data_IF_870822381359
#
_entry.id   IF_870822381359
#
_cell.length_a   1.000
_cell.length_b   1.000
_cell.length_c   1.000
_cell.angle_alpha   90.00
_cell.angle_beta   90.00
_cell.angle_gamma   90.00
#
_symmetry.space_group_name_H-M   'P 1'
#
loop_
_entity.id
_entity.type
_entity.pdbx_description
1 polymer ?
#
# COMPACT_ATOMS: atom_id res chain seq x y z
N UNK A 1 -10.13 -4.35 1.58
CA UNK A 1 -9.78 -6.14 1.94
C UNK A 1 -7.94 -6.17 1.69
N UNK A 2 -7.53 -7.13 1.89
CA UNK A 2 -6.54 -7.47 1.86
C UNK A 2 -5.98 -8.23 1.15
N UNK A 3 -4.86 -7.28 0.45
CA UNK A 3 -4.78 -7.77 -1.30
C UNK A 3 -3.72 -8.97 -0.82
N UNK A 4 -3.84 -10.06 -1.59
CA UNK A 4 -2.98 -11.22 -2.07
C UNK A 4 -1.51 -10.79 -2.28
N UNK A 5 -1.97 -10.27 -3.53
CA UNK A 5 -0.82 -9.56 -4.21
C UNK A 5 -0.37 -8.19 -4.22
N UNK A 6 1.44 -7.86 -3.73
CA UNK A 6 1.38 -6.68 -3.56
C UNK A 6 2.50 -6.32 -4.84
N UNK A 7 2.78 -4.88 -5.67
CA UNK A 7 3.39 -4.58 -6.50
C UNK A 7 4.02 -3.53 -6.17
N UNK A 8 4.98 -3.20 -6.56
CA UNK A 8 5.62 -1.89 -6.84
C UNK A 8 5.41 -1.80 -8.32
N UNK A 9 4.99 0.01 -8.08
CA UNK A 9 4.66 0.47 -9.26
C UNK A 9 5.18 1.52 -9.49
N UNK A 10 6.03 2.00 -10.79
CA UNK A 10 6.71 3.13 -11.04
C UNK A 10 6.74 3.21 -13.02
N UNK A 11 6.47 4.45 -13.30
CA UNK A 11 6.65 4.72 -14.73
C UNK A 11 7.58 4.75 -15.17
N UNK A 12 7.84 4.57 -16.75
CA UNK A 12 9.35 4.37 -17.32
C UNK A 12 9.69 5.52 -17.45
N UNK A 13 9.18 6.47 -17.16
CA UNK A 13 9.20 8.08 -17.69
C UNK A 13 9.13 8.46 -16.12
N UNK A 14 10.54 8.56 -15.31
CA UNK A 14 10.28 8.99 -13.93
C UNK A 14 9.91 10.78 -14.06
N UNK A 15 9.55 11.28 -15.21
CA UNK A 15 8.72 12.92 -15.04
C UNK A 15 7.75 12.71 -14.70
N UNK A 16 7.10 11.62 -15.16
CA UNK A 16 5.15 11.09 -15.29
C UNK A 16 5.18 10.70 -13.80
N UNK A 17 5.87 10.91 -12.56
CA UNK A 17 5.45 10.13 -11.48
C UNK A 17 4.39 10.71 -10.82
N UNK A 18 4.14 12.19 -10.82
CA UNK A 18 3.00 12.90 -10.18
C UNK A 18 1.70 12.02 -11.48
N UNK A 19 1.75 12.15 -12.54
CA UNK A 19 0.72 11.34 -13.64
C UNK A 19 0.50 10.12 -13.05
N UNK A 20 1.41 9.28 -12.79
CA UNK A 20 0.86 7.66 -12.18
C UNK A 20 0.30 8.15 -11.23
N UNK A 21 0.96 8.62 -10.13
CA UNK A 21 0.14 8.92 -8.43
C UNK A 21 -1.83 9.27 -8.99
N UNK A 22 -1.64 9.83 -9.97
CA UNK A 22 -2.95 10.44 -9.89
C UNK A 22 -3.76 9.41 -10.50
N UNK A 23 -3.69 8.90 -11.34
CA UNK A 23 -3.97 7.10 -12.45
C UNK A 23 -4.26 6.07 -11.15
N UNK A 24 -2.95 5.73 -10.38
CA UNK A 24 -3.47 5.09 -9.63
C UNK A 24 -4.17 5.29 -8.08
N UNK A 25 -4.62 6.33 -7.72
CA UNK A 25 -5.33 6.91 -6.83
C UNK A 25 -6.83 6.77 -7.38
N UNK A 26 -7.25 7.33 -8.77
CA UNK A 26 -8.76 7.20 -9.55
C UNK A 26 -9.01 5.42 -9.30
N UNK A 27 -8.06 4.91 -9.87
CA UNK A 27 -8.04 3.20 -9.89
C UNK A 27 -8.45 3.11 -8.09
N UNK A 28 -8.24 3.48 -7.11
CA UNK A 28 -8.33 3.00 -5.91
C UNK A 28 -9.46 3.44 -5.85
N UNK A 29 -10.07 4.44 -5.56
CA UNK A 29 -11.10 5.45 -5.94
C UNK A 29 -12.57 4.24 -5.83
N UNK A 30 -12.05 3.63 -7.55
CA UNK A 30 -13.38 2.84 -7.78
C UNK A 30 -12.98 1.23 -7.50
N UNK A 31 -11.98 1.33 -6.12
CA UNK A 31 -12.34 -0.05 -5.62
C UNK A 31 -11.65 -0.99 -6.54
N UNK A 32 -10.73 -0.94 -7.97
CA UNK A 32 -9.94 -1.88 -8.53
C UNK A 32 -8.48 -2.27 -7.86
N UNK A 33 -8.45 -1.08 -6.97
CA UNK A 33 -7.04 -1.75 -6.34
C UNK A 33 -6.62 -1.05 -4.94
N UNK A 34 -6.12 -1.26 -4.08
CA UNK A 34 -5.03 -0.80 -2.88
C UNK A 34 -4.46 -0.44 -3.63
N UNK A 35 -4.41 1.13 -2.83
CA UNK A 35 -2.96 1.99 -3.18
C UNK A 35 -2.45 2.14 -2.01
N UNK A 36 -1.14 2.48 -1.44
CA UNK A 36 -0.27 2.13 -0.14
C UNK A 36 0.65 3.03 -0.54
N UNK A 37 1.04 4.57 -0.29
CA UNK A 37 2.14 5.41 0.07
C UNK A 37 3.31 4.95 0.84
N UNK A 38 4.55 4.49 0.55
CA UNK A 38 5.34 4.38 1.92
C UNK A 38 5.80 5.51 2.01
N UNK A 39 6.11 5.81 3.75
CA UNK A 39 6.72 6.74 4.34
C UNK A 39 7.97 7.30 3.74
N UNK A 40 8.41 6.28 3.28
CA UNK A 40 9.88 6.46 2.68
C UNK A 40 10.03 5.80 1.25
N UNK A 41 10.63 6.37 0.73
CA UNK A 41 10.54 6.07 -1.34
C UNK A 41 9.84 7.02 -1.84
N UNK A 42 10.04 6.87 -3.70
CA UNK A 42 8.63 7.22 -4.11
C UNK A 42 7.73 6.67 -4.95
N UNK A 43 8.42 5.21 -4.47
CA UNK A 43 7.64 4.17 -5.27
C UNK A 43 6.21 3.89 -4.44
N UNK A 44 5.25 3.63 -5.36
CA UNK A 44 3.81 3.49 -4.37
C UNK A 44 3.67 1.75 -4.96
N UNK A 45 3.10 1.15 -3.91
CA UNK A 45 2.65 -0.26 -3.41
C UNK A 45 1.17 -0.56 -3.84
N UNK A 46 0.70 -0.98 -4.68
CA UNK A 46 -0.03 -1.58 -5.19
C UNK A 46 -0.50 -3.05 -4.45
N UNK A 47 -2.16 -3.02 -4.08
CA UNK A 47 -2.42 -4.47 -3.75
C UNK A 47 -3.88 -4.83 -4.38
N UNK A 48 -3.65 -5.92 -4.90
CA UNK A 48 -4.68 -6.29 -5.61
C UNK A 48 -5.05 -7.60 -5.16
N UNK A 49 -6.27 -8.86 -5.49
CA UNK A 49 -6.50 -9.68 -5.05
C UNK A 49 -5.93 -10.83 -6.33
N UNK A 50 -5.53 -10.19 -7.19
CA UNK A 50 -4.91 -11.48 -7.84
C UNK A 50 -4.35 -11.30 -8.94
N UNK A 51 -3.18 -11.64 -9.95
CA UNK A 51 -2.23 -11.24 -10.61
C UNK A 51 -3.01 -10.36 -12.01
N UNK A 52 -4.40 -11.30 -12.58
CA UNK A 52 -5.52 -10.19 -13.77
C UNK A 52 -5.78 -8.94 -13.26
N UNK A 53 -5.61 -8.51 -12.10
CA UNK A 53 -6.34 -6.95 -11.61
C UNK A 53 -4.92 -6.41 -11.92
N UNK A 54 -3.53 -6.74 -11.54
CA UNK A 54 -1.92 -6.21 -11.98
C UNK A 54 -2.26 -5.54 -13.19
N UNK A 55 -2.91 -6.79 -14.31
CA UNK A 55 -2.75 -6.91 -15.95
C UNK A 55 -3.26 -5.72 -16.41
N UNK A 56 -4.78 -6.14 -16.09
CA UNK A 56 -5.77 -4.80 -16.37
C UNK A 56 -5.79 -3.34 -16.14
N UNK A 57 -5.02 -3.15 -14.85
CA UNK A 57 -4.48 -1.91 -14.17
C UNK A 57 -3.14 -1.50 -15.06
N UNK A 58 -2.44 -2.34 -15.61
CA UNK A 58 -1.01 -1.86 -16.80
C UNK A 58 -2.09 -1.27 -17.73
N UNK A 59 -3.25 -1.92 -18.36
CA UNK A 59 -3.95 -1.62 -19.51
C UNK A 59 -4.53 -0.34 -19.47
N UNK A 60 -5.32 -0.13 -18.31
CA UNK A 60 -6.08 0.82 -18.04
C UNK A 60 -4.95 1.90 -17.82
N UNK A 61 -4.44 1.91 -17.59
CA UNK A 61 -3.02 3.13 -16.98
C UNK A 61 -2.55 3.62 -18.23
N UNK A 62 -2.73 2.45 -19.23
CA UNK A 62 -1.85 3.00 -20.39
C UNK A 62 -2.67 3.29 -21.55
N UNK A 63 -3.95 3.56 -21.72
CA UNK A 63 -5.06 3.67 -22.56
C UNK A 63 -5.85 4.97 -21.81
N UNK A 64 -6.13 5.07 -20.40
CA UNK A 64 -6.73 6.04 -20.37
C UNK A 64 -5.81 7.30 -20.16
N UNK A 65 -4.63 7.30 -19.56
CA UNK A 65 -3.01 8.36 -19.07
C UNK A 65 -2.33 8.75 -20.26
N UNK A 66 -2.20 7.50 -21.33
CA UNK A 66 -0.77 7.18 -22.30
C UNK A 66 0.29 7.49 -21.33
N UNK A 67 0.11 5.87 -20.34
CA UNK A 67 1.24 6.51 -19.58
C UNK A 67 1.94 4.86 -19.38
N UNK A 68 3.26 4.48 -19.69
CA UNK A 68 3.67 3.11 -19.76
C UNK A 68 4.45 2.75 -18.15
N UNK A 69 4.01 2.08 -17.62
CA UNK A 69 4.04 1.55 -16.44
C UNK A 69 4.45 0.18 -16.55
N UNK A 70 5.60 -0.12 -14.78
CA UNK A 70 6.47 -1.14 -14.10
C UNK A 70 5.67 -1.89 -13.03
N UNK A 71 5.08 -3.09 -13.24
CA UNK A 71 4.56 -3.57 -11.78
C UNK A 71 5.68 -4.49 -11.55
N UNK A 72 6.54 -4.05 -10.32
CA UNK A 72 7.59 -4.94 -9.64
C UNK A 72 7.41 -5.66 -8.70
N UNK A 73 7.87 -6.90 -8.27
CA UNK A 73 7.92 -7.73 -7.02
C UNK A 73 8.32 -6.21 -6.04
N UNK A 74 6.98 -7.04 -5.43
CA UNK A 74 7.34 -5.70 -3.31
C UNK A 74 8.19 -6.46 -2.61
N UNK A 75 8.85 -5.48 -2.19
CA UNK A 75 9.84 -6.05 -0.97
C UNK A 75 8.67 -6.53 0.15
N UNK A 76 7.18 -6.16 0.13
CA UNK A 76 6.48 -6.19 0.97
C UNK A 76 5.55 -7.55 0.67
N UNK A 77 4.79 -8.68 1.51
CA UNK A 77 4.03 -9.80 1.84
C UNK A 77 2.84 -9.47 1.90
N UNK A 78 2.86 -8.87 2.97
CA UNK A 78 1.55 -8.07 3.77
C UNK A 78 1.06 -6.67 4.10
N UNK A 79 0.16 -5.99 4.12
CA UNK A 79 -0.32 -5.01 4.36
C UNK A 79 -1.64 -4.81 5.35
N UNK A 80 -1.45 -4.28 6.38
CA UNK A 80 -1.98 -4.12 7.69
C UNK A 80 -2.45 -2.73 8.11
N UNK A 81 -3.48 -2.47 8.14
CA UNK A 81 -4.36 -0.81 8.65
C UNK A 81 -4.02 -1.09 9.56
N UNK A 82 -3.76 -0.15 10.93
CA UNK A 82 -2.59 -0.12 11.95
C UNK A 82 -3.82 1.39 13.08
N UNK A 83 -4.33 0.61 13.95
CA UNK A 83 -4.67 1.54 14.67
C UNK A 83 -4.51 1.61 16.29
N UNK A 84 -4.72 2.25 17.34
CA UNK A 84 -4.43 2.31 18.46
C UNK A 84 -5.75 3.43 18.99
N UNK A 85 -6.31 3.35 20.36
CA UNK A 85 -7.05 4.11 21.33
C UNK A 85 -5.89 5.16 22.21
N UNK A 86 -4.57 4.74 22.05
CA UNK A 86 -3.78 6.00 22.25
C UNK A 86 -2.77 6.33 21.06
N UNK A 87 -3.17 7.74 20.81
CA UNK A 87 -2.63 8.48 19.86
C UNK A 87 -0.97 8.35 20.19
N UNK A 88 -0.42 8.26 21.24
CA UNK A 88 1.34 8.77 21.16
C UNK A 88 2.10 7.41 21.12
N UNK A 89 1.18 6.30 21.30
CA UNK A 89 1.71 4.68 20.83
C UNK A 89 2.01 4.54 19.56
N UNK A 90 0.49 4.67 18.98
CA UNK A 90 0.76 4.73 17.26
C UNK A 90 1.82 5.55 16.34
N UNK A 91 1.88 6.54 17.17
CA UNK A 91 3.14 7.67 16.29
C UNK A 91 4.52 7.31 16.68
N UNK A 92 4.50 6.39 18.29
CA UNK A 92 6.04 6.05 18.51
C UNK A 92 6.68 4.55 17.70
N UNK A 93 4.96 3.88 18.12
CA UNK A 93 5.33 2.75 16.58
C UNK A 93 5.40 2.90 15.07
N UNK A 94 5.06 4.16 14.49
CA UNK A 94 4.94 4.41 13.35
C UNK A 94 6.60 4.85 13.14
N UNK A 95 6.84 5.75 14.00
CA UNK A 95 8.38 6.81 13.97
C UNK A 95 9.13 5.28 14.08
N UNK A 96 9.05 4.45 15.22
CA UNK A 96 10.04 3.16 15.27
C UNK A 96 9.89 2.39 14.11
N UNK A 97 9.21 2.28 13.39
CA UNK A 97 9.08 0.98 12.06
C UNK A 97 8.71 2.02 10.60
N UNK A 98 9.36 3.17 10.69
CA UNK A 98 9.26 4.11 9.75
C UNK A 98 9.43 3.81 8.47
N UNK A 99 10.78 2.51 8.05
CA UNK A 99 10.79 1.48 6.98
C UNK A 99 9.77 0.96 6.15
N UNK A 100 8.74 0.61 7.21
CA UNK A 100 7.72 -0.38 7.16
C UNK A 100 6.17 0.54 7.06
N UNK A 101 6.19 1.73 7.31
CA UNK A 101 5.33 2.73 7.35
C UNK A 101 5.06 2.99 6.07
N UNK A 102 3.36 2.87 6.04
CA UNK A 102 2.75 3.73 4.79
C UNK A 102 1.64 4.32 5.22
N UNK A 103 0.75 4.92 3.78
CA UNK A 103 -1.12 5.04 4.28
C UNK A 103 -1.25 4.77 2.98
N UNK A 104 -2.49 4.39 2.95
CA UNK A 104 -3.96 4.34 2.07
C UNK A 104 -4.08 5.34 1.64
N UNK A 105 -5.07 5.13 0.80
CA UNK A 105 -5.52 6.31 -0.34
C UNK A 105 -6.26 7.59 0.83
N UNK A 106 -7.15 7.00 2.03
CA UNK A 106 -7.81 8.14 2.69
C UNK A 106 -6.85 8.84 3.62
N UNK A 107 -5.09 8.04 3.46
CA UNK A 107 -4.52 8.74 4.73
C UNK A 107 -3.98 7.89 5.84
N UNK A 108 -5.05 6.73 5.85
CA UNK A 108 -4.76 5.50 7.34
C UNK A 108 -3.32 4.77 7.13
N UNK A 109 -3.00 4.99 8.52
CA UNK A 109 -1.46 4.54 8.38
C UNK A 109 -1.62 3.09 8.28
N UNK A 110 -0.41 2.59 7.27
CA UNK A 110 -0.70 1.07 6.93
C UNK A 110 1.13 0.42 7.77
N UNK A 111 0.95 -0.85 7.93
CA UNK A 111 2.07 -1.18 8.31
C UNK A 111 2.67 -2.55 7.35
N UNK A 112 3.24 -2.53 6.61
CA UNK A 112 4.00 -3.12 5.37
C UNK A 112 4.75 -4.67 6.17
N UNK A 113 4.62 -5.24 5.79
CA UNK A 113 5.22 -6.20 6.56
C UNK A 113 5.74 -7.33 5.70
N UNK A 114 7.38 -8.11 5.75
CA UNK A 114 7.91 -8.54 4.66
C UNK A 114 7.67 -10.14 4.57
N UNK A 115 6.68 -10.81 5.65
CA UNK A 115 6.51 -11.88 5.73
C UNK A 115 5.45 -11.90 6.37
N UNK A 116 4.15 -13.07 6.85
CA UNK A 116 3.45 -13.17 7.46
C UNK A 116 3.52 -13.43 9.24
N UNK A 117 4.54 -13.90 9.30
CA UNK A 117 5.27 -14.07 10.71
C UNK A 117 6.13 -13.01 11.32
N UNK A 118 6.50 -11.76 10.43
CA UNK A 118 6.62 -10.54 10.76
C UNK A 118 5.16 -9.72 11.40
N UNK A 119 4.10 -9.70 10.71
CA UNK A 119 2.76 -9.52 11.32
C UNK A 119 2.57 -9.92 12.84
N UNK A 120 2.94 -11.03 12.82
CA UNK A 120 2.81 -12.01 14.31
C UNK A 120 3.21 -11.56 15.51
N UNK A 121 4.80 -11.66 15.35
CA UNK A 121 5.96 -11.04 16.02
C UNK A 121 5.69 -9.52 16.41
N UNK A 122 5.91 -8.98 15.28
CA UNK A 122 5.22 -7.22 15.72
C UNK A 122 3.96 -6.64 16.54
N UNK A 123 3.07 -7.82 16.30
CA UNK A 123 1.58 -7.91 16.66
C UNK A 123 1.51 -7.96 18.40
N UNK A 124 2.20 -8.98 18.45
CA UNK A 124 2.44 -9.40 20.28
C UNK A 124 3.53 -8.27 20.71
N UNK A 125 4.78 -7.72 20.12
CA UNK A 125 5.20 -6.70 20.84
C UNK A 125 4.75 -5.75 20.98
N UNK A 126 3.65 -5.18 20.61
CA UNK A 126 2.87 -4.09 20.25
C UNK A 126 1.08 -3.99 20.99
N UNK A 127 1.32 -4.26 21.69
CA UNK A 127 -0.41 -5.05 22.09
C UNK A 127 -1.30 -3.62 22.21
N UNK A 128 -0.66 -2.62 22.13
CA UNK A 128 -1.61 -1.68 21.97
C UNK A 128 -1.76 -0.98 20.23
N UNK A 129 -1.45 -1.51 19.58
CA UNK A 129 -1.64 -1.73 18.04
C UNK A 129 -2.27 -2.52 17.56
N UNK A 130 -3.84 -2.11 16.99
CA UNK A 130 -4.60 -3.25 16.55
C UNK A 130 -4.51 -3.32 15.31
N UNK A 131 -3.44 -4.75 14.16
CA UNK A 131 -3.31 -4.91 13.07
C UNK A 131 -4.71 -5.76 12.24
N UNK A 132 -5.01 -4.77 11.71
CA UNK A 132 -6.45 -5.16 10.34
C UNK A 132 -6.36 -5.84 8.99
N UNK A 133 -6.99 -6.95 8.79
CA UNK A 133 -6.95 -7.23 7.41
C UNK A 133 -7.89 -6.18 6.43
N UNK A 134 -8.57 -5.48 6.75
CA UNK A 134 -9.30 -5.23 6.44
C UNK A 134 -9.52 -3.99 7.02
N UNK A 135 -9.95 -2.60 6.27
CA UNK A 135 -10.75 -0.99 6.78
C UNK A 135 -12.16 -1.30 6.12
N UNK A 136 -12.88 -0.73 7.46
CA UNK A 136 -14.52 -0.42 6.75
C UNK A 136 -14.14 0.93 6.26
N UNK A 137 -14.96 0.71 4.77
CA UNK A 137 -15.52 1.80 4.05
C UNK A 137 -16.70 2.81 5.19
N UNK A 138 -16.15 4.01 5.57
CA UNK A 138 -17.54 4.81 6.22
C UNK A 138 -17.86 5.18 5.45
#
# INVERSE_FOLDING_TARGET
FAPEILRRVRTKDPMKSKHLRKALEGLAEEGVTQLFTPEIGSDMIVGAVGQLQIEVMAERIATENNLEVLFEASPWAAARWISSDDRAKLEAFLDANKSAAAKDLDGAPVYLAKNAWDVGYVSEKNPAIRFTKTKERI
#
